data_IF_662231524081
#
_entry.id   IF_662231524081
#
_cell.length_a   1.000
_cell.length_b   1.000
_cell.length_c   1.000
_cell.angle_alpha   90.00
_cell.angle_beta   90.00
_cell.angle_gamma   90.00
#
_symmetry.space_group_name_H-M   'P 1'
#
loop_
_entity.id
_entity.type
_entity.pdbx_description
1 polymer ?
#
# COMPACT_ATOMS: atom_id res chain seq x y z
N UNK A 1 -0.85 22.34 34.40
CA UNK A 1 -1.97 23.46 34.79
C UNK A 1 -2.14 22.95 35.80
N UNK A 2 -2.54 23.92 36.52
CA UNK A 2 -3.37 23.32 38.17
C UNK A 2 -4.80 22.71 37.86
N UNK A 3 -5.06 21.56 38.22
CA UNK A 3 -6.17 20.18 38.39
C UNK A 3 -7.64 20.74 38.09
N UNK A 4 -7.48 22.24 38.77
CA UNK A 4 -9.22 23.14 38.41
C UNK A 4 -9.24 23.93 37.28
N UNK A 5 -8.68 23.97 36.54
CA UNK A 5 -8.39 24.22 35.12
C UNK A 5 -8.92 23.58 33.92
N UNK A 6 -8.50 22.06 34.21
CA UNK A 6 -8.82 20.98 33.62
C UNK A 6 -10.42 21.08 33.24
N UNK A 7 -11.41 21.04 33.75
CA UNK A 7 -12.85 20.86 33.32
C UNK A 7 -12.89 22.21 32.53
N UNK A 8 -12.54 23.48 32.55
CA UNK A 8 -13.11 24.48 31.76
C UNK A 8 -12.01 24.12 30.28
N UNK A 9 -11.35 23.71 30.68
CA UNK A 9 -10.49 23.59 28.93
C UNK A 9 -11.04 22.55 28.26
N UNK A 10 -11.93 21.61 29.05
CA UNK A 10 -12.09 20.36 28.23
C UNK A 10 -13.55 21.22 28.08
N UNK A 11 -13.82 21.57 28.10
CA UNK A 11 -15.49 22.39 27.65
C UNK A 11 -15.37 23.24 26.24
N UNK A 12 -14.30 24.10 26.21
CA UNK A 12 -13.72 25.04 25.44
C UNK A 12 -12.78 24.47 24.29
N UNK A 13 -12.13 23.33 24.39
CA UNK A 13 -11.31 22.69 23.67
C UNK A 13 -12.26 22.34 22.63
N UNK A 14 -11.90 22.50 21.01
CA UNK A 14 -12.08 22.22 19.93
C UNK A 14 -11.02 21.93 19.57
N UNK A 15 -11.06 20.42 19.63
CA UNK A 15 -9.36 19.90 18.53
C UNK A 15 -9.85 20.44 16.73
N UNK A 16 -8.18 21.02 16.78
CA UNK A 16 -8.26 21.48 15.34
C UNK A 16 -8.86 20.86 13.84
N UNK A 17 -9.15 21.58 12.97
CA UNK A 17 -9.90 20.60 12.04
C UNK A 17 -8.80 19.38 11.42
N UNK A 18 -7.99 19.52 11.40
CA UNK A 18 -7.19 18.69 10.94
C UNK A 18 -6.77 17.44 11.67
N UNK A 19 -7.03 17.32 13.18
CA UNK A 19 -7.51 16.27 14.25
C UNK A 19 -8.75 15.62 13.69
N UNK A 20 -10.09 16.48 13.92
CA UNK A 20 -11.19 16.04 13.56
C UNK A 20 -10.93 15.00 12.08
N UNK A 21 -10.98 15.27 10.84
CA UNK A 21 -10.62 14.64 10.18
C UNK A 21 -9.50 13.20 10.62
N UNK A 22 -8.51 13.24 11.17
CA UNK A 22 -8.06 11.90 11.29
C UNK A 22 -8.90 11.14 12.29
N UNK A 23 -9.36 11.77 13.50
CA UNK A 23 -10.13 11.09 14.37
C UNK A 23 -11.52 10.10 13.90
N UNK A 24 -12.01 11.29 12.50
CA UNK A 24 -13.33 10.55 11.72
C UNK A 24 -12.40 8.80 10.42
N UNK A 25 -11.60 9.31 11.01
CA UNK A 25 -11.05 7.90 9.96
C UNK A 25 -10.92 6.63 10.73
N UNK A 26 -12.14 5.84 9.64
CA UNK A 26 -12.60 4.54 10.17
C UNK A 26 -11.33 3.84 9.54
N UNK A 27 -9.62 4.51 9.17
CA UNK A 27 -8.90 3.58 9.03
C UNK A 27 -8.79 2.45 10.14
N UNK A 28 -9.04 1.35 9.83
CA UNK A 28 -8.59 0.42 10.86
C UNK A 28 -7.39 0.16 11.15
N UNK A 29 -6.08 0.08 12.52
CA UNK A 29 -5.03 -0.27 12.71
C UNK A 29 -4.76 -1.38 12.46
N UNK A 30 -5.37 -2.31 11.61
CA UNK A 30 -5.66 -3.73 10.69
C UNK A 30 -5.10 -3.35 9.14
N UNK A 31 -5.05 -1.63 8.86
CA UNK A 31 -4.76 -1.50 7.39
C UNK A 31 -3.35 -0.86 7.29
N UNK A 32 -3.18 -0.48 8.32
CA UNK A 32 -1.04 -0.34 9.21
C UNK A 32 -0.12 -1.40 7.62
N UNK A 33 -0.65 -3.01 8.12
CA UNK A 33 0.18 -3.39 7.17
C UNK A 33 0.03 -3.10 5.70
N UNK A 34 -0.42 -2.33 5.29
CA UNK A 34 -1.12 -2.24 3.40
C UNK A 34 0.01 -0.96 3.63
N UNK A 35 0.26 0.08 4.30
CA UNK A 35 1.25 1.24 4.62
C UNK A 35 2.60 0.45 4.49
N UNK A 36 2.67 -0.58 5.15
CA UNK A 36 4.02 -1.14 5.33
C UNK A 36 4.19 -1.85 4.03
N UNK A 37 3.26 -2.31 3.10
CA UNK A 37 4.06 -3.34 2.59
C UNK A 37 4.31 -2.49 1.23
N UNK A 38 3.10 -1.18 1.47
CA UNK A 38 3.74 0.02 0.10
C UNK A 38 4.88 -0.18 -0.43
N UNK A 39 5.64 0.32 1.30
CA UNK A 39 6.73 1.12 1.54
C UNK A 39 7.64 -0.07 1.44
N UNK A 40 7.57 -1.47 1.42
CA UNK A 40 8.55 -2.46 1.12
C UNK A 40 9.16 -2.76 -0.82
N UNK A 41 7.54 -2.51 -0.67
CA UNK A 41 7.61 -2.39 -2.49
C UNK A 41 8.15 -1.51 -3.01
N UNK A 42 8.09 -0.37 -2.68
CA UNK A 42 9.36 0.45 -2.99
C UNK A 42 10.55 0.37 -2.64
N UNK A 43 10.82 -0.06 -1.62
CA UNK A 43 12.18 -0.32 -1.08
C UNK A 43 12.58 -1.56 -2.09
N UNK A 44 11.73 -2.73 -2.95
CA UNK A 44 12.07 -3.63 -3.25
C UNK A 44 12.87 -2.62 -4.66
N UNK A 45 11.86 -2.24 -5.34
CA UNK A 45 12.14 -1.66 -6.53
C UNK A 45 13.64 -0.90 -6.39
N UNK A 46 13.74 0.27 -5.32
CA UNK A 46 15.37 0.86 -5.63
C UNK A 46 16.67 -0.50 -5.19
N UNK A 47 16.31 -1.38 -4.31
CA UNK A 47 17.27 -1.98 -4.65
C UNK A 47 17.28 -2.95 -5.32
N UNK A 48 17.02 -3.39 -6.61
CA UNK A 48 16.66 -3.42 -8.21
C UNK A 48 17.37 -2.55 -8.64
N UNK A 49 16.89 -1.05 -8.51
CA UNK A 49 17.36 -0.06 -9.32
C UNK A 49 18.69 0.31 -8.60
N UNK A 50 19.26 0.36 -7.30
CA UNK A 50 20.61 0.49 -7.28
C UNK A 50 21.79 -1.19 -7.47
N UNK A 51 21.19 -2.42 -8.27
CA UNK A 51 22.31 -3.10 -8.78
C UNK A 51 22.55 -2.19 -10.17
N UNK A 52 22.10 -1.62 -10.65
CA UNK A 52 22.39 -0.97 -11.62
C UNK A 52 23.88 0.00 -11.40
N UNK A 53 23.70 0.87 -10.49
CA UNK A 53 24.96 1.47 -9.99
C UNK A 53 26.33 0.93 -9.15
N UNK A 54 26.05 0.10 -8.41
CA UNK A 54 26.91 -1.06 -7.27
C UNK A 54 27.68 -2.15 -7.86
N UNK A 55 26.68 -2.42 -9.53
CA UNK A 55 26.95 -4.00 -9.99
C UNK A 55 26.91 -5.10 -8.75
N UNK A 56 26.01 -4.81 -8.07
CA UNK A 56 25.74 -6.06 -6.62
C UNK A 56 24.29 -6.31 -6.66
N UNK A 57 24.23 -7.39 -6.86
CA UNK A 57 22.65 -7.94 -6.68
C UNK A 57 22.61 -7.94 -5.45
N UNK A 58 22.09 -7.79 -4.72
CA UNK A 58 21.67 -8.51 -2.64
C UNK A 58 20.68 -8.53 -2.50
N UNK A 59 19.54 -8.66 -3.32
CA UNK A 59 18.09 -9.26 -3.37
C UNK A 59 18.52 -10.58 -4.00
N UNK A 60 17.91 -11.49 -2.82
CA UNK A 60 18.02 -13.27 -2.83
C UNK A 60 16.73 -13.43 -4.27
N UNK A 61 17.17 -14.87 -4.76
CA UNK A 61 16.33 -15.52 -5.32
C UNK A 61 14.64 -15.19 -4.84
N UNK A 62 14.09 -15.84 -3.76
CA UNK A 62 13.20 -15.85 -3.22
C UNK A 62 12.50 -14.48 -3.03
N UNK A 63 13.22 -13.53 -2.64
CA UNK A 63 13.12 -12.08 -2.99
C UNK A 63 12.11 -11.36 -3.86
N UNK A 64 13.26 -12.22 -5.23
CA UNK A 64 12.76 -11.83 -6.53
C UNK A 64 11.36 -12.51 -6.47
N UNK A 65 11.21 -13.54 -6.33
CA UNK A 65 10.45 -14.89 -7.63
C UNK A 65 9.28 -15.25 -6.66
N UNK A 66 9.14 -14.71 -5.29
CA UNK A 66 8.21 -15.51 -4.69
C UNK A 66 7.61 -14.34 -4.09
N UNK A 67 6.29 -13.84 -5.04
CA UNK A 67 5.10 -12.72 -4.93
C UNK A 67 4.02 -12.86 -3.28
N UNK A 68 3.78 -14.28 -2.97
CA UNK A 68 3.31 -14.60 -1.94
C UNK A 68 4.07 -14.42 -0.58
N UNK A 69 5.85 -14.62 -0.57
CA UNK A 69 6.24 -14.19 0.47
C UNK A 69 6.41 -12.99 0.92
N UNK A 70 6.35 -11.81 -0.11
CA UNK A 70 6.28 -10.31 0.04
C UNK A 70 4.93 -10.37 1.02
N UNK A 71 5.36 -9.05 1.91
CA UNK A 71 4.35 -8.44 3.16
C UNK A 71 2.93 -7.89 2.28
N UNK A 72 3.13 -7.46 0.86
CA UNK A 72 1.87 -7.03 -0.12
C UNK A 72 1.25 -8.62 -0.20
N UNK A 73 2.04 -9.62 -0.53
CA UNK A 73 1.35 -10.94 -0.84
C UNK A 73 0.59 -11.52 0.45
N UNK A 74 1.03 -11.32 1.79
CA UNK A 74 0.90 -11.96 2.59
C UNK A 74 -0.27 -11.25 3.49
N UNK A 75 -0.39 -9.50 2.90
CA UNK A 75 -1.61 -8.96 3.32
C UNK A 75 -2.72 -9.47 2.37
N UNK A 76 -2.79 -9.52 0.94
CA UNK A 76 -3.27 -10.01 0.04
C UNK A 76 -4.42 -11.15 0.56
N UNK A 77 -3.28 -12.32 0.58
CA UNK A 77 -3.79 -13.70 0.38
C UNK A 77 -4.72 -13.83 2.26
N UNK A 78 -4.11 -12.63 3.00
CA UNK A 78 -4.42 -12.86 4.37
C UNK A 78 -5.75 -11.77 4.62
N UNK A 79 -5.43 -11.23 5.41
CA UNK A 79 -6.45 -10.10 5.65
C UNK A 79 -7.09 -9.32 4.46
N UNK A 80 -6.40 -8.42 3.39
CA UNK A 80 -6.84 -8.43 2.69
C UNK A 80 -8.18 -8.91 1.84
N UNK A 81 -7.99 -10.24 1.38
CA UNK A 81 -9.13 -11.14 1.10
C UNK A 81 -9.89 -11.21 1.71
N UNK A 82 -9.72 -11.45 2.94
CA UNK A 82 -11.01 -11.48 3.38
C UNK A 82 -11.52 -10.33 3.87
N UNK A 83 -11.04 -9.01 3.60
CA UNK A 83 -12.02 -7.70 4.03
C UNK A 83 -12.42 -7.01 2.84
N UNK A 84 -11.94 -7.08 1.81
CA UNK A 84 -11.91 -6.62 0.45
C UNK A 84 -11.74 -7.70 -0.92
N UNK A 85 -11.53 -8.75 -0.62
CA UNK A 85 -11.68 -9.40 -1.67
C UNK A 85 -12.94 -9.90 -2.54
N UNK A 86 -14.34 -8.58 -2.16
CA UNK A 86 -15.80 -8.93 -3.17
C UNK A 86 -15.44 -7.14 -3.98
N UNK A 87 -14.19 -6.73 -3.50
CA UNK A 87 -13.96 -5.70 -4.32
C UNK A 87 -12.91 -5.82 -5.87
N UNK A 88 -13.71 -5.09 -6.65
CA UNK A 88 -13.11 -5.64 -8.23
C UNK A 88 -11.72 -4.59 -7.63
N UNK A 89 -11.57 -3.75 -7.35
CA UNK A 89 -10.15 -3.18 -7.67
C UNK A 89 -9.37 -3.86 -6.72
N UNK A 90 -9.57 -4.48 -5.80
CA UNK A 90 -8.69 -5.44 -5.07
C UNK A 90 -8.57 -6.77 -5.84
N UNK A 91 -9.38 -7.18 -6.67
CA UNK A 91 -9.18 -8.29 -7.55
C UNK A 91 -8.01 -8.05 -8.15
N UNK A 92 -8.15 -7.04 -9.05
CA UNK A 92 -7.40 -6.20 -9.66
C UNK A 92 -5.72 -6.25 -9.73
N UNK A 93 -5.33 -6.03 -8.05
CA UNK A 93 -4.40 -6.25 -7.88
C UNK A 93 -3.55 -7.17 -8.07
N UNK A 94 -3.87 -8.48 -7.92
CA UNK A 94 -3.13 -9.49 -7.98
C UNK A 94 -2.59 -9.86 -9.38
N UNK A 95 -3.06 -9.45 -10.10
CA UNK A 95 -2.48 -9.51 -11.52
C UNK A 95 -1.30 -8.34 -11.78
N UNK A 96 -1.41 -7.15 -11.24
CA UNK A 96 -0.55 -6.07 -11.14
C UNK A 96 0.71 -7.00 -10.25
N UNK A 97 0.41 -7.24 -9.28
CA UNK A 97 1.55 -7.64 -7.82
C UNK A 97 2.03 -8.69 -8.67
N UNK A 98 1.61 -9.76 -9.14
CA UNK A 98 2.48 -10.84 -10.28
C UNK A 98 3.49 -10.36 -10.85
N UNK A 99 2.99 -9.23 -12.00
CA UNK A 99 3.84 -8.73 -13.48
C UNK A 99 4.77 -7.51 -12.94
N UNK A 100 4.58 -7.13 -11.50
CA UNK A 100 5.88 -5.96 -10.74
C UNK A 100 7.13 -7.09 -10.79
N UNK A 101 6.90 -8.29 -10.01
CA UNK A 101 7.44 -9.29 -9.54
C UNK A 101 8.43 -9.73 -10.61
N UNK A 102 7.73 -10.48 -11.56
CA UNK A 102 7.66 -10.67 -12.98
C UNK A 102 8.71 -9.94 -13.22
N UNK A 103 8.63 -8.21 -13.68
CA UNK A 103 9.40 -7.54 -14.13
C UNK A 103 10.57 -7.18 -13.62
N UNK A 104 10.79 -7.94 -12.16
CA UNK A 104 11.93 -7.01 -11.21
C UNK A 104 13.02 -8.44 -11.67
N UNK A 105 12.53 -9.36 -11.35
CA UNK A 105 12.92 -10.91 -11.90
C UNK A 105 13.82 -10.70 -13.28
N UNK A 106 12.87 -10.27 -14.50
CA UNK A 106 13.35 -10.06 -15.51
C UNK A 106 14.53 -8.75 -15.47
N UNK A 107 14.72 -7.45 -14.94
CA UNK A 107 15.82 -7.04 -14.84
C UNK A 107 16.86 -7.45 -14.84
N UNK A 108 16.57 -8.20 -13.06
CA UNK A 108 17.98 -8.88 -12.50
C UNK A 108 18.68 -9.94 -13.74
N UNK A 109 18.11 -10.52 -14.21
CA UNK A 109 18.48 -11.56 -15.28
C UNK A 109 18.94 -11.07 -16.46
N UNK A 110 18.23 -9.61 -16.56
CA UNK A 110 18.89 -9.51 -18.05
C UNK A 110 20.20 -8.18 -17.72
N UNK A 111 20.35 -8.03 -16.21
CA UNK A 111 21.72 -7.63 -15.61
C UNK A 111 22.77 -8.76 -15.45
N UNK A 112 22.26 -9.90 -15.27
CA UNK A 112 23.20 -11.12 -15.14
C UNK A 112 23.55 -11.81 -16.12
N UNK A 113 23.06 -11.19 -17.29
CA UNK A 113 23.51 -11.67 -18.60
C UNK A 113 24.50 -10.25 -19.26
N UNK A 114 24.77 -9.36 -18.54
CA UNK A 114 25.23 -8.22 -18.95
C UNK A 114 24.32 -7.60 -20.43
N UNK A 115 23.20 -7.52 -20.61
CA UNK A 115 21.88 -6.73 -21.45
C UNK A 115 22.06 -5.87 -20.80
N UNK A 116 22.67 -4.96 -20.50
CA UNK A 116 22.09 -3.58 -19.40
C UNK A 116 21.22 -2.51 -20.19
N UNK A 117 21.21 -2.74 -21.38
CA UNK A 117 19.93 -1.69 -21.83
C UNK A 117 18.77 -2.28 -22.18
N UNK A 118 18.38 -3.48 -22.41
CA UNK A 118 17.49 -4.16 -22.11
C UNK A 118 16.74 -4.22 -20.93
N UNK A 119 17.66 -4.46 -19.89
CA UNK A 119 17.53 -4.21 -18.53
C UNK A 119 16.72 -3.01 -17.95
N UNK A 120 17.33 -1.47 -18.68
CA UNK A 120 16.98 -0.32 -18.45
C UNK A 120 15.16 -0.26 -18.61
N UNK A 121 15.42 -1.04 -19.92
CA UNK A 121 13.64 -0.73 -20.43
C UNK A 121 13.12 -1.54 -19.72
N UNK A 122 13.09 -2.98 -19.30
CA UNK A 122 12.33 -3.37 -18.27
C UNK A 122 11.95 -3.21 -17.12
N UNK A 123 13.32 -1.98 -17.01
CA UNK A 123 13.29 -0.98 -15.48
C UNK A 123 12.43 0.04 -15.19
N UNK A 124 12.24 0.66 -16.61
CA UNK A 124 11.09 1.72 -17.28
C UNK A 124 10.04 0.89 -16.76
N UNK A 125 9.89 0.04 -17.31
CA UNK A 125 7.92 -0.54 -17.47
C UNK A 125 8.14 -1.02 -15.95
N UNK A 126 8.73 -1.53 -15.12
CA UNK A 126 8.68 -1.57 -13.52
C UNK A 126 8.47 -0.30 -13.29
N UNK A 127 9.50 0.64 -12.90
CA UNK A 127 8.81 2.03 -12.54
C UNK A 127 6.87 2.48 -13.06
N UNK A 128 6.97 2.15 -14.43
CA UNK A 128 5.90 2.41 -14.70
C UNK A 128 4.70 1.65 -13.88
N UNK A 129 4.47 0.55 -13.58
CA UNK A 129 3.90 -0.59 -13.02
C UNK A 129 3.65 -0.31 -11.34
N UNK A 130 4.57 0.42 -10.94
CA UNK A 130 4.92 0.46 -9.45
C UNK A 130 4.11 2.09 -9.52
N UNK A 131 3.80 2.73 -10.42
CA UNK A 131 3.11 3.67 -10.09
C UNK A 131 1.71 3.34 -10.45
N UNK A 132 0.52 2.49 -11.56
CA UNK A 132 -0.40 1.86 -11.62
C UNK A 132 -0.61 1.30 -10.29
N UNK A 133 0.43 0.08 -9.95
CA UNK A 133 -0.13 -0.13 -8.48
C UNK A 133 -0.36 0.43 -7.17
N UNK A 134 0.81 1.64 -6.74
CA UNK A 134 0.17 2.93 -5.86
C UNK A 134 -1.34 3.34 -5.86
N UNK A 135 -1.71 4.02 -7.31
CA UNK A 135 -2.70 4.40 -7.81
C UNK A 135 -3.95 3.69 -7.23
N UNK A 136 -3.77 2.68 -7.65
CA UNK A 136 -5.12 0.98 -7.74
C UNK A 136 -5.35 0.94 -5.92
N UNK A 137 -4.37 1.07 -5.15
CA UNK A 137 -4.00 0.92 -3.97
C UNK A 137 -4.61 2.15 -3.08
N UNK A 138 -4.15 3.10 -3.54
CA UNK A 138 -4.69 5.18 -3.19
C UNK A 138 -6.88 4.62 -3.68
N UNK A 139 -6.80 4.08 -4.96
CA UNK A 139 -8.14 3.79 -5.11
C UNK A 139 -8.61 2.49 -4.42
N UNK A 140 -8.37 2.28 -4.18
CA UNK A 140 -8.74 0.93 -3.17
C UNK A 140 -9.30 1.72 -1.18
N UNK A 141 -8.75 2.09 -1.20
CA UNK A 141 -8.25 3.00 0.53
C UNK A 141 -9.78 4.07 0.37
N UNK A 142 -9.40 4.58 -0.74
CA UNK A 142 -10.72 5.40 -0.84
C UNK A 142 -11.88 4.73 -0.83
N UNK A 143 -12.14 3.32 -1.70
CA UNK A 143 -13.00 3.00 -1.70
C UNK A 143 -13.60 2.02 -0.32
N UNK A 144 -12.54 2.24 0.56
CA UNK A 144 -12.92 1.34 1.86
C UNK A 144 -13.37 2.47 2.95
N UNK A 145 -12.87 3.63 2.81
CA UNK A 145 -13.29 4.79 2.91
C UNK A 145 -14.73 5.56 3.34
N UNK A 146 -15.23 4.76 1.94
CA UNK A 146 -16.45 6.01 1.79
C UNK A 146 -17.54 4.72 1.74
N UNK A 147 -16.93 3.24 1.63
CA UNK A 147 -18.11 2.24 1.96
C UNK A 147 -18.33 2.37 3.26
N UNK A 148 -17.85 2.17 4.67
CA UNK A 148 -17.94 2.77 5.93
C UNK A 148 -18.48 4.37 6.35
N UNK A 149 -18.71 5.13 5.51
CA UNK A 149 -19.45 6.13 5.68
C UNK A 149 -20.96 5.98 4.90
N UNK A 150 -20.81 5.38 4.19
CA UNK A 150 -22.65 5.50 3.74
C UNK A 150 -23.27 3.81 4.63
N UNK A 151 -22.19 2.82 5.19
CA UNK A 151 -23.33 2.22 6.43
C UNK A 151 -23.47 2.86 7.69
N UNK A 152 -23.33 3.95 7.94
CA UNK A 152 -23.72 4.57 8.90
C UNK A 152 -24.50 5.79 8.99
N UNK A 153 -24.55 6.59 7.62
CA UNK A 153 -25.85 7.09 7.13
C UNK A 153 -26.66 6.38 7.09
N UNK A 154 -26.79 5.21 6.52
CA UNK A 154 -27.99 4.36 6.33
C UNK A 154 -28.92 3.21 7.94
N UNK A 155 -27.81 3.75 9.28
CA UNK A 155 -28.44 3.63 10.52
C UNK A 155 -28.85 4.63 10.91
N UNK A 156 -29.14 5.63 10.73
CA UNK A 156 -29.82 6.80 11.63
C UNK A 156 -31.06 6.59 11.58
N UNK A 157 -31.80 6.35 12.75
CA UNK A 157 -33.08 6.55 12.95
C UNK A 157 -33.57 7.89 12.49
N UNK A 158 -34.68 7.82 11.88
CA UNK A 158 -35.32 9.36 11.77
C UNK A 158 -35.59 9.66 13.25
N UNK A 159 -35.37 10.25 14.15
CA UNK A 159 -36.07 10.67 15.25
C UNK A 159 -37.18 11.71 14.72
N UNK A 160 -38.58 11.47 14.85
CA UNK A 160 -39.27 12.53 15.35
C UNK A 160 -39.37 13.36 16.65
#
# INVERSE_FOLDING_TARGET
MPAEKMIDWSETYQPDETWSIWSGSEWELSDLPLLVAQHDHIKWIQEILNTFDSGVIKLSENELSNHFECRLGNWYYGHGKTHYGHLESFQQLEAMHVDIHKLGHEVINLLKMGHTQEARQSADDLLAMKTQILTKLHELQKQVNFSSKKSLELNSPEND
#
